data_IF_504094903274
#
_entry.id   IF_504094903274
#
_cell.length_a   1.000
_cell.length_b   1.000
_cell.length_c   1.000
_cell.angle_alpha   90.00
_cell.angle_beta   90.00
_cell.angle_gamma   90.00
#
_symmetry.space_group_name_H-M   'P 1'
#
loop_
_entity.id
_entity.type
_entity.pdbx_description
1 polymer ?
#
# COMPACT_ATOMS: atom_id res chain seq x y z
N UNK A 1 -22.44 49.97 -8.74
CA UNK A 1 -22.04 48.89 -8.11
C UNK A 1 -20.77 49.75 -7.12
N UNK A 2 -20.52 49.73 -6.36
CA UNK A 2 -19.28 50.01 -6.08
C UNK A 2 -18.25 48.64 -6.28
N UNK A 3 -16.90 49.20 -6.58
CA UNK A 3 -15.70 48.82 -6.90
C UNK A 3 -15.57 47.01 -5.32
N UNK A 4 -15.67 47.83 -4.43
CA UNK A 4 -15.33 47.27 -2.94
C UNK A 4 -16.45 46.15 -3.28
N UNK A 5 -17.89 46.23 -3.54
CA UNK A 5 -18.60 45.15 -3.57
C UNK A 5 -18.61 43.88 -4.83
N UNK A 6 -18.11 44.38 -5.94
CA UNK A 6 -17.62 43.28 -7.11
C UNK A 6 -16.45 42.77 -6.53
N UNK A 7 -15.20 43.31 -5.66
CA UNK A 7 -14.47 42.44 -5.21
C UNK A 7 -15.10 41.25 -4.33
N UNK A 8 -15.61 41.71 -3.35
CA UNK A 8 -16.65 40.77 -2.15
C UNK A 8 -16.84 39.81 -2.65
N UNK A 9 -17.65 39.82 -3.83
CA UNK A 9 -18.34 39.20 -4.44
C UNK A 9 -17.76 38.21 -5.38
N UNK A 10 -15.92 38.74 -5.94
CA UNK A 10 -15.31 37.73 -6.67
C UNK A 10 -14.41 36.73 -4.94
N UNK A 11 -14.19 37.50 -4.06
CA UNK A 11 -13.33 37.00 -3.24
C UNK A 11 -14.13 35.96 -2.53
N UNK A 12 -15.12 36.02 -2.63
CA UNK A 12 -16.68 34.57 -2.18
C UNK A 12 -16.72 33.77 -3.03
N UNK A 13 -16.33 34.11 -4.11
CA UNK A 13 -16.79 33.13 -5.46
C UNK A 13 -15.65 31.97 -5.34
N UNK A 14 -14.25 33.06 -5.84
CA UNK A 14 -12.94 31.98 -5.52
C UNK A 14 -12.79 31.01 -4.66
N UNK A 15 -13.35 31.93 -3.16
CA UNK A 15 -13.18 31.01 -2.05
C UNK A 15 -13.92 29.90 -1.94
N UNK A 16 -15.22 29.86 -2.37
CA UNK A 16 -15.74 28.89 -2.39
C UNK A 16 -15.59 28.32 -3.94
N UNK A 17 -14.84 28.36 -4.95
CA UNK A 17 -14.53 27.18 -6.01
C UNK A 17 -13.05 26.85 -5.01
N UNK A 18 -12.07 27.35 -5.10
CA UNK A 18 -11.68 26.48 -3.85
C UNK A 18 -11.60 25.52 -2.83
N UNK A 19 -12.96 25.95 -1.69
CA UNK A 19 -13.59 24.94 -1.05
C UNK A 19 -13.85 23.59 -1.84
N UNK A 20 -14.96 24.15 -2.61
CA UNK A 20 -15.17 22.74 -3.54
C UNK A 20 -14.25 22.08 -4.32
N UNK A 21 -12.73 22.62 -4.92
CA UNK A 21 -11.91 21.31 -5.08
C UNK A 21 -11.08 21.12 -4.32
N UNK A 22 -11.07 21.84 -3.29
CA UNK A 22 -10.10 20.84 -2.14
C UNK A 22 -11.17 20.07 -1.51
N UNK A 23 -12.52 19.98 -1.44
CA UNK A 23 -13.61 19.10 -0.98
C UNK A 23 -13.54 18.22 -1.73
N UNK A 24 -13.26 18.32 -3.31
CA UNK A 24 -13.69 17.25 -3.74
C UNK A 24 -12.44 16.50 -4.17
N UNK A 25 -11.55 16.89 -3.83
CA UNK A 25 -9.92 15.74 -3.73
C UNK A 25 -9.82 14.78 -2.48
N UNK A 26 -10.39 15.49 -1.41
CA UNK A 26 -10.83 14.91 -0.15
C UNK A 26 -11.82 13.60 -0.45
N UNK A 27 -13.25 13.89 -1.04
CA UNK A 27 -13.82 13.42 -1.50
C UNK A 27 -13.23 11.79 -2.14
N UNK A 28 -12.76 12.35 -3.40
CA UNK A 28 -12.24 11.36 -4.41
C UNK A 28 -10.91 10.26 -3.47
N UNK A 29 -10.31 10.79 -2.78
CA UNK A 29 -9.41 10.17 -1.84
C UNK A 29 -10.17 9.06 -0.56
N UNK A 30 -11.24 9.80 -0.31
CA UNK A 30 -12.17 8.71 0.43
C UNK A 30 -12.78 7.74 -0.25
N UNK A 31 -12.95 8.08 -1.34
CA UNK A 31 -14.04 7.02 -2.69
C UNK A 31 -12.99 6.02 -2.86
N UNK A 32 -11.46 6.53 -2.98
CA UNK A 32 -10.42 5.52 -3.88
C UNK A 32 -10.34 4.36 -2.33
N UNK A 33 -10.17 5.00 -1.29
CA UNK A 33 -10.19 4.02 0.10
C UNK A 33 -11.08 2.97 0.65
N UNK A 34 -12.42 3.87 0.45
CA UNK A 34 -13.72 3.22 0.07
C UNK A 34 -13.87 1.68 -1.08
N UNK A 35 -13.23 1.87 -2.43
CA UNK A 35 -12.98 1.58 -3.44
C UNK A 35 -12.35 0.34 -3.08
N UNK A 36 -11.00 0.22 -2.44
CA UNK A 36 -10.09 -0.66 -1.84
C UNK A 36 -10.47 -1.87 -1.29
N UNK A 37 -11.63 -0.74 -0.03
CA UNK A 37 -11.78 -1.86 1.02
C UNK A 37 -12.70 -3.13 0.11
N UNK A 38 -13.83 -2.26 -0.75
CA UNK A 38 -14.87 -3.23 -1.69
C UNK A 38 -14.14 -4.09 -2.37
N UNK A 39 -12.77 -4.20 -2.88
CA UNK A 39 -12.51 -5.10 -3.30
C UNK A 39 -11.54 -6.16 -2.82
N UNK A 40 -11.44 -5.59 -1.62
CA UNK A 40 -10.74 -6.81 -0.52
C UNK A 40 -11.86 -7.69 0.07
N UNK A 41 -13.01 -7.26 -0.12
CA UNK A 41 -14.29 -7.83 0.34
C UNK A 41 -14.76 -8.96 -0.65
N UNK A 42 -14.72 -8.28 -1.58
CA UNK A 42 -15.17 -9.44 -2.90
C UNK A 42 -13.90 -10.05 -3.50
N UNK A 43 -12.56 -9.61 -2.76
CA UNK A 43 -11.72 -10.96 -3.19
C UNK A 43 -11.82 -11.92 -1.90
N UNK A 44 -12.06 -11.52 -1.03
CA UNK A 44 -12.64 -12.85 0.35
C UNK A 44 -14.55 -13.56 0.21
N UNK A 45 -14.88 -12.44 -0.76
CA UNK A 45 -16.15 -13.43 -1.29
C UNK A 45 -15.80 -14.67 -2.12
N UNK A 46 -14.65 -14.09 -3.31
CA UNK A 46 -14.30 -14.92 -4.05
C UNK A 46 -14.03 -16.55 -3.42
N UNK A 47 -13.00 -16.17 -2.53
CA UNK A 47 -12.45 -17.01 -1.83
C UNK A 47 -12.93 -18.39 -1.20
N UNK A 48 -14.47 -17.83 -0.69
CA UNK A 48 -15.19 -18.51 0.13
C UNK A 48 -15.89 -19.32 -0.62
N UNK A 49 -16.38 -18.71 -1.70
CA UNK A 49 -17.18 -19.44 -2.59
C UNK A 49 -16.55 -20.45 -3.23
N UNK A 50 -14.60 -19.98 -3.86
CA UNK A 50 -14.11 -21.13 -4.29
C UNK A 50 -13.92 -22.42 -3.23
N UNK A 51 -13.64 -22.10 -1.70
CA UNK A 51 -13.93 -22.85 -1.18
C UNK A 51 -15.42 -24.02 -1.27
N UNK A 52 -16.26 -23.43 -1.28
CA UNK A 52 -17.61 -24.08 -1.37
C UNK A 52 -17.52 -24.89 -3.26
N UNK A 53 -17.16 -24.50 -4.18
CA UNK A 53 -17.33 -25.26 -5.05
C UNK A 53 -16.30 -26.34 -5.09
N UNK A 54 -15.26 -26.12 -4.58
CA UNK A 54 -14.20 -27.27 -3.77
C UNK A 54 -14.78 -28.46 -3.38
N UNK A 55 -15.66 -27.47 -2.20
CA UNK A 55 -16.42 -29.41 -1.84
C UNK A 55 -17.20 -29.94 -2.29
N UNK A 56 -18.09 -29.04 -3.21
CA UNK A 56 -18.94 -29.63 -4.09
C UNK A 56 -18.42 -30.63 -5.27
N UNK A 57 -17.61 -30.03 -5.46
CA UNK A 57 -16.82 -30.94 -6.73
C UNK A 57 -15.68 -32.43 -5.66
N UNK A 58 -15.74 -32.43 -4.69
CA UNK A 58 -15.34 -33.38 -3.61
C UNK A 58 -16.94 -34.43 -3.45
N UNK A 59 -17.88 -33.78 -3.08
CA UNK A 59 -18.24 -34.49 -2.93
C UNK A 59 -19.29 -35.28 -4.52
N UNK A 60 -19.42 -34.35 -5.52
CA UNK A 60 -19.51 -34.66 -6.82
C UNK A 60 -18.73 -36.09 -7.48
N UNK A 61 -17.38 -35.94 -6.68
CA UNK A 61 -16.25 -36.90 -7.40
C UNK A 61 -16.50 -38.46 -6.39
N UNK A 62 -17.22 -38.31 -5.29
CA UNK A 62 -17.93 -39.33 -4.36
C UNK A 62 -18.62 -39.95 -4.80
N UNK A 63 -19.56 -39.25 -5.67
CA UNK A 63 -20.93 -39.89 -5.77
C UNK A 63 -20.91 -40.29 -7.41
N UNK A 64 -19.44 -40.58 -8.37
CA UNK A 64 -19.32 -41.00 -9.39
C UNK A 64 -20.01 -40.10 -10.42
N UNK A 65 -19.97 -38.68 -10.41
CA UNK A 65 -20.73 -38.01 -11.03
C UNK A 65 -19.31 -36.98 -12.11
N UNK A 66 -19.04 -37.66 -12.63
CA UNK A 66 -17.51 -36.71 -13.37
C UNK A 66 -17.49 -35.86 -14.01
N UNK A 67 -18.66 -35.68 -14.77
CA UNK A 67 -19.66 -34.36 -15.17
C UNK A 67 -19.41 -33.19 -14.37
N UNK A 68 -20.51 -33.38 -13.34
CA UNK A 68 -20.50 -32.50 -12.24
C UNK A 68 -20.01 -32.32 -11.44
N UNK A 69 -18.47 -33.25 -11.33
CA UNK A 69 -17.14 -32.54 -11.02
C UNK A 69 -16.35 -32.16 -11.63
N UNK A 70 -16.11 -31.99 -13.05
CA UNK A 70 -15.54 -31.23 -13.98
C UNK A 70 -16.33 -29.68 -13.88
N UNK A 71 -17.39 -29.42 -13.91
CA UNK A 71 -18.10 -28.14 -13.72
C UNK A 71 -17.23 -27.46 -12.41
N UNK A 72 -17.58 -28.30 -11.20
CA UNK A 72 -17.35 -27.30 -9.98
C UNK A 72 -16.14 -27.25 -9.66
N UNK A 73 -14.95 -28.03 -10.30
CA UNK A 73 -13.80 -27.96 -10.68
C UNK A 73 -13.83 -26.24 -11.26
N UNK A 74 -14.26 -26.31 -12.57
CA UNK A 74 -13.95 -25.42 -13.52
C UNK A 74 -14.27 -23.82 -12.82
N UNK A 75 -15.32 -23.57 -12.13
CA UNK A 75 -16.19 -23.02 -11.19
C UNK A 75 -15.09 -22.13 -10.42
N UNK A 76 -14.55 -23.56 -9.12
CA UNK A 76 -13.71 -23.12 -8.17
C UNK A 76 -11.96 -22.45 -9.26
N UNK A 77 -11.94 -22.73 -9.80
CA UNK A 77 -10.74 -22.09 -10.59
C UNK A 77 -10.81 -20.62 -10.95
N UNK A 78 -12.06 -20.57 -11.79
CA UNK A 78 -12.79 -19.43 -12.01
C UNK A 78 -12.64 -18.42 -10.83
N UNK A 79 -13.47 -18.88 -9.77
CA UNK A 79 -13.24 -18.19 -8.61
C UNK A 79 -11.90 -17.63 -7.82
N UNK A 80 -10.94 -18.81 -7.50
CA UNK A 80 -9.57 -18.45 -7.71
C UNK A 80 -9.54 -17.37 -8.26
N UNK A 81 -9.21 -17.52 -9.47
CA UNK A 81 -8.60 -16.38 -10.24
C UNK A 81 -9.73 -14.87 -10.24
N UNK A 82 -10.57 -14.55 -10.37
CA UNK A 82 -11.34 -13.38 -10.04
C UNK A 82 -10.75 -12.68 -8.15
N UNK A 83 -10.72 -13.60 -7.63
CA UNK A 83 -10.03 -13.38 -5.86
C UNK A 83 -8.72 -12.64 -6.42
N UNK A 84 -8.08 -13.53 -6.38
CA UNK A 84 -6.29 -12.95 -7.09
C UNK A 84 -6.41 -12.05 -7.93
N UNK A 85 -7.86 -11.36 -8.89
CA UNK A 85 -7.47 -10.37 -9.58
C UNK A 85 -8.22 -9.21 -8.67
N UNK A 86 -9.46 -9.52 -8.04
CA UNK A 86 -9.97 -8.10 -7.26
C UNK A 86 -8.49 -7.85 -6.31
N UNK A 87 -7.85 -9.09 -5.49
CA UNK A 87 -6.52 -8.33 -4.76
C UNK A 87 -5.31 -7.57 -5.21
N UNK A 88 -4.98 -8.11 -6.84
CA UNK A 88 -4.27 -6.95 -7.62
C UNK A 88 -4.69 -5.79 -7.45
N UNK A 89 -6.00 -5.73 -7.88
CA UNK A 89 -6.31 -4.02 -8.68
C UNK A 89 -6.83 -3.67 -7.03
N UNK A 90 -6.99 -4.25 -6.06
CA UNK A 90 -7.19 -3.10 -4.37
C UNK A 90 -5.85 -2.96 -4.15
N UNK A 91 -4.98 -4.33 -4.57
CA UNK A 91 -3.30 -3.28 -4.12
C UNK A 91 -3.00 -2.17 -4.99
N UNK A 92 -2.92 -1.93 -6.06
CA UNK A 92 -2.69 -0.91 -7.49
C UNK A 92 -3.69 -0.09 -6.79
N UNK A 93 -5.15 0.56 -6.56
CA UNK A 93 -5.91 1.31 -6.09
C UNK A 93 -5.26 1.88 -4.67
N UNK A 94 -5.13 1.19 -3.79
CA UNK A 94 -4.40 1.29 -2.49
C UNK A 94 -3.17 1.82 -2.48
N UNK A 95 -2.23 1.73 -3.89
CA UNK A 95 -1.10 2.37 -3.68
C UNK A 95 -1.29 3.77 -4.16
N UNK A 96 -2.50 4.06 -5.66
CA UNK A 96 -2.73 5.28 -6.19
C UNK A 96 -3.81 5.86 -4.45
N UNK A 97 -4.55 5.80 -4.39
CA UNK A 97 -4.95 6.40 -2.72
C UNK A 97 -4.05 7.02 -2.06
N UNK A 98 -2.81 6.16 -1.88
CA UNK A 98 -1.78 6.54 -0.52
C UNK A 98 -0.94 7.67 -1.37
N UNK A 99 -0.54 7.46 -2.97
CA UNK A 99 0.06 9.02 -3.49
C UNK A 99 -0.56 10.18 -3.10
N UNK A 100 -2.00 10.18 -3.68
CA UNK A 100 -3.00 11.08 -3.42
C UNK A 100 -3.41 11.53 -2.06
N UNK A 101 -3.15 10.63 -0.96
CA UNK A 101 -3.34 11.23 0.54
C UNK A 101 -1.72 12.35 0.69
N UNK A 102 -0.28 11.40 0.37
CA UNK A 102 0.65 12.15 -0.06
C UNK A 102 0.51 13.58 -0.29
N UNK A 103 0.25 13.48 -1.58
CA UNK A 103 0.14 14.75 -2.56
C UNK A 103 -0.93 15.97 -1.41
N UNK A 104 -1.84 15.64 -1.16
CA UNK A 104 -2.89 16.48 -0.81
C UNK A 104 -2.09 16.98 0.98
N UNK A 105 -1.10 15.97 1.40
CA UNK A 105 -0.79 16.13 2.79
C UNK A 105 0.18 17.61 2.63
N UNK A 106 1.17 17.18 1.66
CA UNK A 106 2.31 18.22 0.82
C UNK A 106 1.33 19.67 0.59
N UNK A 107 0.18 19.65 0.08
CA UNK A 107 -0.38 20.60 -0.42
C UNK A 107 -0.75 21.27 0.51
N UNK A 108 -1.15 20.78 1.60
CA UNK A 108 -1.53 21.25 2.89
C UNK A 108 -0.52 21.92 3.86
N UNK A 109 0.59 21.32 3.90
CA UNK A 109 1.67 22.12 4.46
C UNK A 109 2.43 23.06 3.54
N UNK A 110 2.37 23.13 2.36
CA UNK A 110 2.77 24.43 1.17
C UNK A 110 1.48 25.07 1.71
N UNK A 111 0.55 25.06 1.41
CA UNK A 111 -0.63 26.27 1.85
C UNK A 111 -0.79 26.48 3.26
N UNK A 112 0.17 26.12 4.45
CA UNK A 112 0.30 26.99 5.59
C UNK A 112 1.51 27.78 5.53
N UNK A 113 2.45 27.11 4.97
CA UNK A 113 3.71 27.71 4.82
C UNK A 113 3.52 28.99 4.01
N UNK A 114 2.59 29.14 3.21
CA UNK A 114 2.97 30.26 2.55
C UNK A 114 1.60 30.95 3.30
N UNK A 115 0.54 30.98 3.97
CA UNK A 115 0.29 32.04 4.69
C UNK A 115 1.26 32.32 6.50
N UNK A 116 2.23 31.53 6.80
CA UNK A 116 3.26 32.08 7.41
C UNK A 116 4.34 33.18 6.78
N UNK A 117 4.85 32.57 5.53
CA UNK A 117 5.65 33.57 5.05
C UNK A 117 4.30 35.18 4.66
N UNK A 118 3.48 35.15 4.58
CA UNK A 118 2.19 36.51 4.36
C UNK A 118 2.48 36.90 5.43
N UNK A 119 2.52 36.23 7.09
CA UNK A 119 1.92 36.92 8.20
C UNK A 119 3.55 37.62 8.54
N UNK A 120 4.98 37.29 8.06
CA UNK A 120 6.03 37.26 8.03
C UNK A 120 6.24 38.55 7.47
N UNK A 121 5.74 38.87 6.06
CA UNK A 121 6.06 39.79 5.07
C UNK A 121 5.45 41.25 5.90
N UNK A 122 3.94 40.65 6.44
CA UNK A 122 3.12 41.79 7.45
C UNK A 122 3.44 42.64 8.57
N UNK A 123 4.02 41.07 9.66
CA UNK A 123 4.66 41.93 10.67
C UNK A 123 6.14 42.76 10.37
N UNK A 124 7.12 42.24 9.41
CA UNK A 124 8.11 42.88 8.75
C UNK A 124 7.58 44.51 8.74
N UNK A 125 6.35 44.71 8.24
CA UNK A 125 6.40 45.83 7.56
C UNK A 125 5.92 47.12 8.44
N UNK A 126 5.24 45.88 9.95
CA UNK A 126 4.83 46.56 10.95
C UNK A 126 5.64 47.12 11.80
N UNK A 127 7.17 46.72 12.16
CA UNK A 127 7.87 46.81 12.52
C UNK A 127 8.33 46.12 13.75
N UNK A 128 7.11 45.48 14.43
CA UNK A 128 6.44 45.23 16.05
C UNK A 128 7.23 43.64 15.81
N UNK A 129 8.29 43.94 17.16
CA UNK A 129 9.51 42.96 17.28
C UNK A 129 8.38 41.52 18.02
N UNK A 130 7.96 41.74 19.17
CA UNK A 130 7.00 41.20 19.60
C UNK A 130 6.36 40.20 18.68
N UNK A 131 5.38 40.76 17.89
CA UNK A 131 5.02 39.98 16.90
C UNK A 131 6.13 38.82 15.77
N UNK A 132 7.46 39.78 15.46
CA UNK A 132 8.21 38.95 14.64
C UNK A 132 8.36 37.54 15.23
N UNK A 133 8.88 38.15 16.79
CA UNK A 133 9.37 36.91 17.66
C UNK A 133 8.39 35.91 17.88
N UNK A 134 7.11 36.04 18.13
CA UNK A 134 5.90 35.18 18.39
C UNK A 134 5.73 34.09 16.65
N UNK A 135 5.64 34.99 16.00
CA UNK A 135 6.01 34.28 14.28
C UNK A 135 7.02 33.14 14.33
N UNK A 136 8.30 34.21 14.23
CA UNK A 136 9.52 32.85 14.42
C UNK A 136 9.25 31.49 15.34
N UNK A 137 9.11 31.40 16.25
CA UNK A 137 8.72 30.48 17.09
C UNK A 137 7.46 29.63 16.62
N UNK A 138 6.26 29.80 15.70
CA UNK A 138 5.27 29.20 15.30
C UNK A 138 5.67 29.07 13.89
N UNK A 139 7.09 29.79 12.80
CA UNK A 139 7.48 28.70 11.96
C UNK A 139 8.37 28.10 12.50
N UNK A 140 9.41 27.99 13.47
CA UNK A 140 10.26 27.12 13.69
C UNK A 140 8.93 25.44 14.24
N UNK A 141 8.12 25.50 15.11
CA UNK A 141 7.81 24.70 15.28
C UNK A 141 6.33 23.78 14.06
N UNK A 142 6.10 24.49 13.06
CA UNK A 142 5.75 24.29 11.45
C UNK A 142 6.86 23.85 10.64
N UNK A 143 7.90 23.84 10.57
CA UNK A 143 8.73 23.30 10.25
C UNK A 143 9.32 22.24 10.69
N UNK A 144 9.63 22.48 12.05
CA UNK A 144 9.89 20.72 12.79
C UNK A 144 8.80 19.81 12.83
N UNK A 145 7.56 20.00 12.35
CA UNK A 145 6.38 19.15 12.14
C UNK A 145 6.72 18.81 10.78
N UNK A 146 6.95 19.52 9.94
CA UNK A 146 7.21 19.32 8.56
C UNK A 146 8.61 18.59 8.38
N UNK A 147 9.48 19.13 8.97
CA UNK A 147 10.56 17.81 8.81
C UNK A 147 10.55 16.69 9.25
N UNK A 148 9.68 16.42 10.42
CA UNK A 148 9.25 14.74 10.81
C UNK A 148 8.34 14.51 10.27
N UNK A 149 7.43 15.06 9.30
CA UNK A 149 6.87 14.83 8.65
C UNK A 149 6.73 14.29 7.48
N UNK A 150 7.52 15.02 6.67
CA UNK A 150 8.44 14.55 5.53
C UNK A 150 9.31 13.17 5.81
N UNK A 151 10.45 13.16 6.97
CA UNK A 151 10.75 12.09 7.19
C UNK A 151 10.30 10.79 7.30
N UNK A 152 8.99 11.14 8.23
CA UNK A 152 8.01 9.79 8.22
C UNK A 152 7.46 9.81 6.95
N UNK A 153 6.74 10.55 6.08
CA UNK A 153 6.25 10.00 4.52
C UNK A 153 7.09 9.99 3.83
N UNK A 154 8.81 10.20 3.95
CA UNK A 154 10.00 9.78 2.73
C UNK A 154 10.52 7.94 3.18
N UNK A 155 10.43 7.86 4.95
CA UNK A 155 10.64 6.46 4.97
C UNK A 155 9.37 5.57 4.64
N UNK A 156 7.93 5.82 4.97
CA UNK A 156 6.71 5.63 3.69
C UNK A 156 6.43 4.92 2.73
N UNK A 157 6.73 6.14 1.78
CA UNK A 157 7.03 6.15 1.03
C UNK A 157 8.37 5.63 0.26
N UNK A 158 9.23 5.65 0.94
CA UNK A 158 10.74 5.07 0.31
C UNK A 158 10.28 3.30 0.11
N UNK A 159 9.38 2.86 0.98
CA UNK A 159 8.98 1.38 0.94
C UNK A 159 7.76 1.15 -0.28
N UNK A 160 7.48 2.20 -0.60
CA UNK A 160 5.92 2.18 -1.20
C UNK A 160 6.57 2.71 -2.69
N UNK A 161 7.64 3.06 -2.68
CA UNK A 161 7.88 4.00 -4.06
C UNK A 161 8.74 3.17 -4.78
N UNK A 162 9.43 2.10 -4.54
CA UNK A 162 9.89 0.68 -5.41
C UNK A 162 8.81 0.27 -6.07
N UNK A 163 8.58 0.79 -7.06
CA UNK A 163 7.14 0.72 -7.84
C UNK A 163 7.90 -0.36 -9.23
N UNK A 164 9.31 -0.56 -8.96
CA UNK A 164 9.52 -2.08 -9.32
C UNK A 164 10.07 -2.61 -8.01
N UNK A 165 8.92 -3.37 -7.08
CA UNK A 165 9.71 -4.42 -6.63
C UNK A 165 10.09 -5.50 -7.45
N UNK A 166 11.28 -5.82 -7.31
CA UNK A 166 12.38 -6.20 -8.03
C UNK A 166 11.57 -8.09 -7.71
N UNK A 167 11.45 -8.44 -8.88
CA UNK A 167 10.65 -9.86 -8.71
C UNK A 167 11.34 -11.16 -7.50
N UNK A 168 12.57 -10.58 -8.06
CA UNK A 168 13.61 -11.14 -6.40
C UNK A 168 13.56 -10.59 -4.87
N UNK A 169 13.09 -9.63 -4.48
CA UNK A 169 12.38 -8.72 -3.40
C UNK A 169 10.93 -9.59 -2.91
N UNK A 170 10.45 -9.97 -3.49
CA UNK A 170 8.94 -10.53 -3.73
C UNK A 170 9.10 -11.80 -2.88
N UNK A 171 10.24 -12.76 -3.81
CA UNK A 171 10.21 -13.46 -4.37
C UNK A 171 10.79 -14.22 -2.38
N UNK A 172 12.04 -13.69 -2.00
CA UNK A 172 12.96 -13.06 -1.34
C UNK A 172 11.79 -13.30 0.13
N UNK A 173 10.90 -12.41 -0.12
CA UNK A 173 10.20 -12.09 1.09
C UNK A 173 8.88 -13.17 1.27
N UNK A 174 8.27 -13.75 0.20
CA UNK A 174 7.70 -14.91 -0.10
C UNK A 174 8.50 -16.07 0.67
N UNK A 175 9.58 -16.23 0.24
CA UNK A 175 10.46 -17.21 0.95
C UNK A 175 10.97 -17.18 2.62
N UNK A 176 11.27 -15.91 2.94
CA UNK A 176 11.27 -15.83 4.47
C UNK A 176 9.89 -15.76 4.92
N UNK A 177 8.74 -15.69 4.71
CA UNK A 177 7.22 -15.80 5.30
C UNK A 177 7.31 -17.05 5.41
N UNK A 178 7.39 -17.85 4.45
CA UNK A 178 7.25 -19.05 3.97
C UNK A 178 8.16 -20.23 5.01
N UNK A 179 9.04 -20.12 5.23
CA UNK A 179 10.52 -20.03 6.39
C UNK A 179 10.16 -19.90 7.99
N UNK A 180 9.15 -18.75 7.97
CA UNK A 180 8.66 -18.40 9.41
C UNK A 180 6.97 -19.33 9.53
N UNK A 181 6.51 -19.34 8.22
CA UNK A 181 5.25 -20.16 8.63
C UNK A 181 5.25 -21.60 8.62
N UNK A 182 6.66 -21.86 7.53
CA UNK A 182 7.04 -23.98 8.22
C UNK A 182 7.76 -24.54 8.98
N UNK A 183 8.51 -23.05 10.12
CA UNK A 183 9.22 -23.54 11.37
C UNK A 183 7.80 -23.84 12.29
N UNK A 184 6.78 -23.17 12.60
CA UNK A 184 5.54 -23.18 13.23
C UNK A 184 4.92 -24.56 13.19
N UNK A 185 4.60 -24.80 11.62
CA UNK A 185 4.20 -26.41 12.00
C UNK A 185 5.10 -27.73 11.79
N UNK A 186 6.24 -27.28 11.91
CA UNK A 186 7.34 -28.52 12.71
C UNK A 186 7.30 -28.90 13.58
N UNK A 187 6.67 -27.52 14.73
CA UNK A 187 6.96 -27.91 16.34
C UNK A 187 5.62 -28.48 17.00
N UNK A 188 4.90 -28.91 16.23
CA UNK A 188 3.84 -28.96 16.51
C UNK A 188 2.92 -30.46 16.62
N UNK A 189 3.45 -31.20 15.96
CA UNK A 189 3.45 -32.91 15.59
C UNK A 189 4.39 -33.73 16.04
N UNK A 190 4.01 -34.84 16.58
CA UNK A 190 4.72 -35.35 17.37
C UNK A 190 5.71 -36.28 16.22
N UNK A 191 6.78 -36.94 16.25
CA UNK A 191 7.78 -37.30 15.40
C UNK A 191 6.96 -39.09 15.17
N UNK A 192 6.02 -39.05 14.22
CA UNK A 192 5.72 -40.06 13.05
C UNK A 192 6.40 -40.93 12.13
N UNK A 193 7.49 -42.08 12.49
CA UNK A 193 8.32 -42.40 11.28
C UNK A 193 6.68 -42.70 10.04
N UNK A 194 7.58 -42.35 8.79
CA UNK A 194 7.43 -43.13 7.84
C UNK A 194 8.06 -42.32 6.41
N UNK A 195 9.23 -43.03 5.75
CA UNK A 195 8.68 -43.35 4.13
C UNK A 195 9.50 -42.44 3.53
N UNK A 196 10.82 -42.71 2.78
CA UNK A 196 11.69 -42.12 1.55
C UNK A 196 10.88 -41.76 0.84
N UNK A 197 10.93 -40.73 -0.67
CA UNK A 197 10.84 -40.78 -1.59
C UNK A 197 11.22 -39.31 -1.91
N UNK A 198 12.62 -39.28 -2.40
CA UNK A 198 13.48 -38.20 -3.06
C UNK A 198 13.14 -37.31 -3.62
N UNK A 199 13.11 -35.80 -3.60
CA UNK A 199 13.43 -34.90 -4.47
C UNK A 199 14.09 -33.57 -4.06
N UNK A 200 15.70 -34.16 -3.52
CA UNK A 200 16.34 -32.52 -3.24
C UNK A 200 17.91 -32.47 -3.52
N UNK A 201 18.32 -33.23 -4.42
CA UNK A 201 19.07 -33.45 -5.20
C UNK A 201 19.92 -32.24 -5.74
N UNK A 202 18.73 -31.26 -6.55
CA UNK A 202 19.29 -30.23 -7.29
C UNK A 202 19.74 -29.08 -7.14
N UNK A 203 18.98 -28.97 -5.83
CA UNK A 203 19.61 -27.47 -5.16
C UNK A 203 20.62 -27.23 -4.57
N UNK A 204 21.27 -28.43 -3.57
CA UNK A 204 22.23 -28.73 -3.05
C UNK A 204 24.09 -28.63 -4.00
N UNK A 205 23.08 -29.16 -5.25
CA UNK A 205 24.38 -29.39 -5.95
C UNK A 205 24.92 -27.70 -6.71
N UNK A 206 24.01 -26.55 -6.96
CA UNK A 206 24.24 -26.28 -7.35
C UNK A 206 24.80 -24.50 -6.36
N UNK A 207 24.51 -24.94 -4.84
CA UNK A 207 25.33 -24.15 -3.63
C UNK A 207 26.58 -24.71 -3.53
N UNK A 208 26.63 -26.11 -3.85
CA UNK A 208 28.14 -26.58 -3.59
C UNK A 208 29.25 -26.15 -4.42
N UNK A 209 28.67 -26.29 -5.31
CA UNK A 209 29.16 -25.10 -6.50
C UNK A 209 29.69 -23.75 -6.82
N UNK A 210 28.83 -23.04 -6.60
CA UNK A 210 29.05 -21.30 -6.24
C UNK A 210 30.04 -21.51 -4.85
N UNK A 211 30.04 -22.03 -3.58
CA UNK A 211 30.57 -22.16 -2.70
C UNK A 211 32.02 -22.74 -2.88
N UNK A 212 32.52 -23.21 -3.46
CA UNK A 212 33.47 -23.94 -4.30
C UNK A 212 34.42 -22.54 -5.16
N UNK A 213 33.44 -21.96 -5.82
CA UNK A 213 34.04 -20.78 -6.84
C UNK A 213 34.30 -19.49 -5.98
N UNK A 214 33.61 -19.45 -5.07
CA UNK A 214 33.61 -18.02 -4.09
C UNK A 214 35.15 -18.42 -3.28
N UNK A 215 35.19 -19.31 -3.10
CA UNK A 215 36.12 -20.32 -1.92
C UNK A 215 38.03 -19.59 -3.07
N UNK A 216 37.96 -19.89 -4.32
CA UNK A 216 38.40 -19.53 -5.42
C UNK A 216 39.18 -18.76 -5.61
N UNK A 217 37.82 -17.66 -5.52
CA UNK A 217 38.32 -16.06 -5.51
C UNK A 217 39.08 -15.43 -4.53
N UNK A 218 38.64 -16.03 -3.61
CA UNK A 218 39.51 -15.39 -2.12
C UNK A 218 40.90 -15.62 -2.21
N UNK A 219 41.62 -16.44 -3.02
CA UNK A 219 42.60 -17.14 -2.81
C UNK A 219 43.73 -16.42 -4.04
N UNK A 220 43.55 -15.45 -4.51
CA UNK A 220 43.99 -14.94 -5.51
C UNK A 220 43.98 -12.94 -4.83
#
# INVERSE_FOLDING_TARGET
>A
MSSSAMESILVTFVRASLYSTVFESFEHLFNLKFAVKELERNSKKCEKEEKLEKQKCKKAIQKGNVEGARIHAENAIRQKNQSLNYLRMSARVDSVASRVQSALTTRRVTQSMAGVVKAMDAAMKSMNLEKISNLMDKFESQFEDLDVQSSYMENTMSQTTTTAVPQSDVDNLMQQVADEAGLELNMELPQGQTGTIGTSTQVSQEQDELTQRLARLRQV
#
